data_IF_354882345132
#
_entry.id   IF_354882345132
#
_cell.length_a   1.000
_cell.length_b   1.000
_cell.length_c   1.000
_cell.angle_alpha   90.00
_cell.angle_beta   90.00
_cell.angle_gamma   90.00
#
_symmetry.space_group_name_H-M   'P 1'
#
loop_
_entity.id
_entity.type
_entity.pdbx_description
1 polymer ?
#
# COMPACT_ATOMS: atom_id res chain seq x y z
N UNK A 1 -15.03 2.03 -9.74
CA UNK A 1 -16.06 1.58 -8.50
C UNK A 1 -17.33 2.52 -9.40
N UNK A 2 -18.81 1.86 -8.91
CA UNK A 2 -20.25 2.43 -9.52
C UNK A 2 -20.27 3.30 -8.52
N UNK A 3 -20.52 4.13 -7.65
CA UNK A 3 -20.46 4.93 -6.48
C UNK A 3 -19.34 5.43 -5.90
N UNK A 4 -19.64 6.92 -6.55
CA UNK A 4 -19.18 7.93 -5.60
C UNK A 4 -18.68 7.68 -4.01
N UNK A 5 -16.82 7.97 -3.76
CA UNK A 5 -17.15 7.54 -1.98
C UNK A 5 -17.79 8.59 -1.15
N UNK A 6 -17.30 8.28 0.28
CA UNK A 6 -17.69 9.18 0.74
C UNK A 6 -16.78 9.73 1.15
N UNK A 7 -17.28 11.50 1.41
CA UNK A 7 -16.07 12.25 1.44
C UNK A 7 -15.41 12.37 2.96
N UNK A 8 -14.28 12.50 3.23
CA UNK A 8 -13.84 12.16 4.39
C UNK A 8 -14.32 13.64 5.06
N UNK A 9 -14.30 13.71 6.52
CA UNK A 9 -14.83 14.88 7.05
C UNK A 9 -13.85 16.19 7.08
N UNK A 10 -12.70 15.79 6.95
CA UNK A 10 -11.50 17.12 6.86
C UNK A 10 -11.39 17.46 5.51
N UNK A 11 -11.70 16.66 4.45
CA UNK A 11 -11.91 17.55 3.25
C UNK A 11 -12.97 17.98 3.08
N UNK A 12 -14.10 17.62 3.16
CA UNK A 12 -15.57 18.59 3.67
C UNK A 12 -15.40 19.52 4.08
N UNK A 13 -14.90 19.65 5.12
CA UNK A 13 -14.71 20.73 5.67
C UNK A 13 -14.16 21.65 5.32
N UNK A 14 -12.85 21.55 4.42
CA UNK A 14 -11.77 22.13 3.63
C UNK A 14 -12.59 22.84 2.39
N UNK A 15 -13.32 21.67 1.88
CA UNK A 15 -14.08 21.78 0.07
C UNK A 15 -14.85 23.26 0.67
N UNK A 16 -15.41 23.01 1.67
CA UNK A 16 -16.85 24.36 1.99
C UNK A 16 -16.67 25.47 2.53
N UNK A 17 -15.50 25.45 3.18
CA UNK A 17 -14.54 27.18 3.28
C UNK A 17 -14.42 27.94 1.74
N UNK A 18 -14.82 26.89 0.25
CA UNK A 18 -14.02 27.88 -0.77
C UNK A 18 -15.74 28.23 -1.73
N UNK A 19 -15.55 29.12 -2.11
CA UNK A 19 -16.56 29.26 -3.20
C UNK A 19 -16.72 28.77 -4.38
N UNK A 20 -17.99 28.95 -5.01
CA UNK A 20 -17.65 28.88 -6.40
C UNK A 20 -17.22 29.45 -7.66
N UNK A 21 -16.25 29.14 -8.41
CA UNK A 21 -17.00 27.79 -9.18
C UNK A 21 -15.35 26.60 -8.16
N UNK A 22 -14.74 27.41 -7.98
CA UNK A 22 -13.33 26.98 -7.04
C UNK A 22 -13.96 25.59 -6.28
N UNK A 23 -14.97 25.85 -5.73
CA UNK A 23 -15.37 24.52 -4.24
C UNK A 23 -16.10 23.22 -5.55
N UNK A 24 -16.18 23.18 -6.70
CA UNK A 24 -16.77 22.04 -7.28
C UNK A 24 -15.57 21.46 -8.27
N UNK A 25 -14.79 22.27 -8.80
CA UNK A 25 -13.53 22.33 -9.36
C UNK A 25 -12.55 21.39 -8.53
N UNK A 26 -12.14 22.01 -7.28
CA UNK A 26 -11.49 21.10 -6.57
C UNK A 26 -12.19 19.85 -5.89
N UNK A 27 -13.52 19.71 -6.05
CA UNK A 27 -14.29 18.29 -5.30
C UNK A 27 -14.49 17.50 -6.68
N UNK A 28 -14.20 18.05 -7.77
CA UNK A 28 -13.84 17.20 -8.78
C UNK A 28 -12.56 16.63 -8.96
N UNK A 29 -11.45 17.58 -8.75
CA UNK A 29 -10.30 16.79 -8.82
C UNK A 29 -10.03 15.79 -7.63
N UNK A 30 -10.46 16.39 -5.96
CA UNK A 30 -10.36 15.28 -5.18
C UNK A 30 -11.12 14.02 -5.30
N UNK A 31 -12.22 13.83 -6.24
CA UNK A 31 -12.89 12.36 -6.16
C UNK A 31 -12.78 11.58 -7.42
N UNK A 32 -12.24 12.68 -8.38
CA UNK A 32 -12.19 11.88 -9.92
C UNK A 32 -10.76 12.17 -10.47
N UNK A 33 -10.50 11.55 -11.58
CA UNK A 33 -9.26 11.38 -12.72
C UNK A 33 -9.44 11.23 -14.04
N UNK A 34 -8.58 11.67 -14.83
CA UNK A 34 -8.30 11.62 -15.78
C UNK A 34 -8.68 10.44 -16.66
N UNK A 35 -9.16 9.56 -17.07
CA UNK A 35 -9.50 7.84 -18.01
C UNK A 35 -10.16 8.69 -19.47
N UNK A 36 -9.47 8.22 -20.56
CA UNK A 36 -10.28 8.87 -22.11
C UNK A 36 -10.76 7.72 -22.16
N UNK A 37 -11.02 6.06 -21.96
CA UNK A 37 -11.69 5.27 -22.24
C UNK A 37 -13.43 5.18 -21.40
N UNK A 38 -13.00 5.66 -19.95
CA UNK A 38 -14.53 5.93 -19.15
C UNK A 38 -15.23 7.47 -19.15
N UNK A 39 -16.27 7.05 -18.83
CA UNK A 39 -17.35 8.08 -18.97
C UNK A 39 -18.83 7.78 -17.86
N UNK A 40 -18.60 9.10 -17.44
CA UNK A 40 -19.78 9.40 -16.13
C UNK A 40 -20.78 9.78 -16.87
N UNK A 41 -22.25 9.73 -16.03
CA UNK A 41 -23.33 10.68 -16.60
C UNK A 41 -23.62 11.86 -15.73
N UNK A 42 -24.07 12.97 -16.62
CA UNK A 42 -23.77 14.35 -16.49
C UNK A 42 -25.12 14.28 -15.27
N UNK A 43 -26.13 13.85 -15.08
CA UNK A 43 -27.31 13.69 -14.10
C UNK A 43 -26.18 12.78 -12.93
N UNK A 44 -25.26 12.03 -12.83
CA UNK A 44 -25.55 11.28 -11.37
C UNK A 44 -24.16 12.09 -10.83
N UNK A 45 -23.34 12.61 -11.96
CA UNK A 45 -22.27 13.78 -11.06
C UNK A 45 -22.51 14.81 -10.58
N UNK A 46 -23.85 15.32 -11.15
CA UNK A 46 -24.67 16.59 -10.87
C UNK A 46 -25.70 16.08 -9.32
N UNK A 47 -26.22 15.28 -9.50
CA UNK A 47 -26.66 14.87 -8.11
C UNK A 47 -25.88 14.81 -6.92
N UNK A 48 -24.51 13.95 -7.03
CA UNK A 48 -23.81 13.21 -6.40
C UNK A 48 -23.43 14.73 -6.21
N UNK A 49 -22.91 15.77 -6.62
CA UNK A 49 -22.62 17.57 -6.43
C UNK A 49 -23.69 17.87 -5.34
N UNK A 50 -24.68 17.71 -5.51
CA UNK A 50 -25.86 18.73 -4.78
C UNK A 50 -25.73 17.58 -3.29
N UNK A 51 -26.11 16.71 -3.48
CA UNK A 51 -26.60 15.60 -2.55
C UNK A 51 -25.35 16.10 -1.63
N UNK A 52 -23.48 16.31 -1.58
CA UNK A 52 -23.31 17.01 -0.91
C UNK A 52 -23.42 17.84 -0.45
N UNK A 53 -23.60 18.74 -1.19
CA UNK A 53 -22.97 20.24 -0.62
C UNK A 53 -24.36 20.94 -0.36
N UNK A 54 -25.92 20.87 -0.89
CA UNK A 54 -26.86 21.70 -0.73
C UNK A 54 -27.23 21.50 0.85
N UNK A 55 -26.92 20.93 2.00
CA UNK A 55 -27.61 20.78 3.59
C UNK A 55 -26.54 22.37 4.02
N UNK A 56 -25.19 22.23 2.83
CA UNK A 56 -23.95 23.32 3.79
C UNK A 56 -24.43 24.82 3.05
N UNK A 57 -25.33 24.76 2.09
CA UNK A 57 -25.90 25.91 1.07
C UNK A 57 -26.88 26.57 2.14
N UNK A 58 -27.93 25.85 2.50
CA UNK A 58 -29.01 25.53 3.85
C UNK A 58 -28.51 26.98 5.04
N UNK A 59 -27.63 26.38 5.27
CA UNK A 59 -26.73 26.89 6.98
C UNK A 59 -25.71 27.92 6.51
N UNK A 60 -24.73 28.00 5.00
CA UNK A 60 -24.32 29.19 5.29
C UNK A 60 -24.55 30.21 4.35
N UNK A 61 -25.27 29.96 3.78
CA UNK A 61 -26.64 30.99 2.70
C UNK A 61 -25.27 30.99 1.32
N UNK A 62 -24.78 30.36 1.02
CA UNK A 62 -23.86 30.03 -0.43
C UNK A 62 -24.48 29.26 -1.48
N UNK A 63 -24.43 29.83 -2.31
CA UNK A 63 -25.50 28.93 -3.17
C UNK A 63 -24.89 28.09 -3.87
N UNK A 64 -25.34 27.10 -4.63
CA UNK A 64 -24.34 26.37 -5.82
C UNK A 64 -24.40 26.57 -6.95
N UNK A 65 -23.53 25.64 -7.92
CA UNK A 65 -23.38 26.13 -8.76
C UNK A 65 -25.04 25.36 -9.89
N UNK A 66 -25.59 26.37 -11.04
CA UNK A 66 -26.37 25.97 -11.55
C UNK A 66 -26.07 24.28 -12.33
N UNK A 67 -27.07 23.94 -13.17
CA UNK A 67 -26.62 22.72 -13.36
C UNK A 67 -25.83 22.64 -14.65
N UNK A 68 -26.39 23.84 -15.56
CA UNK A 68 -25.77 23.85 -16.58
C UNK A 68 -24.31 24.51 -15.94
N UNK A 69 -24.05 25.16 -15.44
CA UNK A 69 -22.61 25.91 -15.18
C UNK A 69 -21.86 24.85 -14.95
N UNK A 70 -22.20 24.38 -13.29
CA UNK A 70 -22.06 22.92 -13.16
C UNK A 70 -21.44 22.05 -13.92
N UNK A 71 -22.13 21.84 -15.05
CA UNK A 71 -21.44 21.13 -16.42
C UNK A 71 -20.76 21.25 -17.63
N UNK A 72 -20.77 22.71 -17.30
CA UNK A 72 -19.30 23.24 -18.12
C UNK A 72 -18.04 23.69 -17.49
N UNK A 73 -18.30 24.02 -16.08
CA UNK A 73 -17.01 23.90 -14.86
C UNK A 73 -16.68 22.74 -14.98
N UNK A 74 -17.22 21.45 -15.40
CA UNK A 74 -16.60 19.83 -15.60
C UNK A 74 -15.63 20.24 -16.67
N UNK A 75 -15.31 20.45 -17.61
CA UNK A 75 -14.95 20.90 -19.00
C UNK A 75 -13.71 21.90 -18.60
N UNK A 76 -14.22 22.76 -17.74
CA UNK A 76 -13.12 23.62 -17.29
C UNK A 76 -11.72 23.24 -16.46
N UNK A 77 -12.68 22.26 -15.73
CA UNK A 77 -11.42 21.50 -14.43
C UNK A 77 -10.69 20.65 -15.52
N UNK A 78 -10.77 19.55 -16.08
CA UNK A 78 -10.01 18.52 -16.85
C UNK A 78 -9.73 19.24 -18.01
N UNK A 79 -9.92 20.49 -18.59
CA UNK A 79 -9.99 21.06 -19.91
C UNK A 79 -10.17 19.90 -21.10
N UNK A 80 -8.94 20.15 -22.27
CA UNK A 80 -9.43 19.35 -23.57
C UNK A 80 -9.50 17.44 -22.83
N UNK A 81 -9.66 17.00 -21.47
CA UNK A 81 -9.15 15.65 -21.35
C UNK A 81 -10.74 15.00 -20.85
N UNK A 82 -11.81 16.33 -20.60
CA UNK A 82 -13.42 15.96 -19.96
C UNK A 82 -13.97 16.58 -21.18
N UNK A 83 -15.29 16.37 -22.08
CA UNK A 83 -15.89 16.28 -22.56
C UNK A 83 -17.28 15.95 -22.42
N UNK A 84 -18.45 17.15 -21.97
CA UNK A 84 -20.07 17.00 -22.08
C UNK A 84 -20.41 16.55 -23.75
N UNK A 85 -21.03 15.13 -23.36
CA UNK A 85 -21.11 14.57 -24.78
C UNK A 85 -22.66 13.84 -25.01
N UNK A 86 -23.52 13.57 -26.05
CA UNK A 86 -24.45 13.08 -25.90
C UNK A 86 -24.54 11.48 -26.72
N UNK A 87 -24.59 10.54 -25.70
CA UNK A 87 -24.00 8.83 -26.00
C UNK A 87 -26.04 8.66 -27.63
N UNK A 88 -25.49 8.38 -28.07
CA UNK A 88 -26.87 7.72 -29.26
C UNK A 88 -26.95 6.70 -28.93
N UNK A 89 -28.61 6.32 -28.84
CA UNK A 89 -28.75 4.97 -28.60
C UNK A 89 -30.48 5.23 -28.72
N UNK A 90 -31.29 3.92 -28.02
CA UNK A 90 -32.58 3.89 -28.27
C UNK A 90 -32.79 4.98 -26.72
N UNK A 91 -32.42 5.08 -25.95
CA UNK A 91 -32.23 6.90 -25.01
C UNK A 91 -31.18 7.00 -24.92
N UNK A 92 -31.08 8.77 -25.16
CA UNK A 92 -30.08 9.49 -25.07
C UNK A 92 -29.46 9.43 -23.76
N UNK A 93 -28.10 9.52 -23.89
CA UNK A 93 -27.73 9.49 -22.19
C UNK A 93 -26.69 10.86 -22.56
N UNK A 94 -26.91 11.55 -21.33
CA UNK A 94 -25.95 13.02 -21.50
C UNK A 94 -24.86 12.44 -20.78
N UNK A 95 -23.40 12.55 -20.88
CA UNK A 95 -22.48 11.90 -20.30
C UNK A 95 -20.87 13.25 -20.67
N UNK A 96 -20.26 12.66 -19.52
CA UNK A 96 -18.86 13.81 -19.30
C UNK A 96 -17.98 12.10 -20.12
N UNK A 97 -17.64 11.78 -21.03
CA UNK A 97 -16.44 11.21 -21.51
C UNK A 97 -15.27 11.84 -20.76
N UNK A 98 -13.80 11.16 -20.48
CA UNK A 98 -12.31 11.69 -20.06
C UNK A 98 -12.02 11.28 -18.32
N UNK A 99 -13.17 10.90 -17.58
CA UNK A 99 -12.81 10.94 -16.84
C UNK A 99 -13.63 10.09 -15.73
N UNK A 100 -13.34 9.70 -14.96
CA UNK A 100 -13.72 8.52 -14.14
C UNK A 100 -13.46 8.95 -12.03
N UNK A 101 -14.42 7.88 -11.35
CA UNK A 101 -13.94 8.17 -10.65
C UNK A 101 -12.81 7.62 -9.69
N UNK A 102 -11.67 8.01 -8.43
CA UNK A 102 -11.04 7.32 -8.38
C UNK A 102 -11.26 6.67 -7.00
N UNK A 103 -10.10 5.18 -7.12
CA UNK A 103 -10.06 4.25 -6.11
C UNK A 103 -10.55 5.15 -4.68
N UNK A 104 -9.38 6.06 -4.64
CA UNK A 104 -9.61 6.75 -3.18
C UNK A 104 -9.44 8.62 -3.38
N UNK A 105 -10.46 8.75 -2.83
CA UNK A 105 -10.21 10.26 -2.61
C UNK A 105 -8.74 10.82 -2.12
N UNK A 106 -8.43 12.14 -2.82
CA UNK A 106 -7.35 12.81 -2.61
C UNK A 106 -7.54 14.14 -1.99
N UNK A 107 -6.78 14.57 -1.01
CA UNK A 107 -7.02 15.99 -0.59
C UNK A 107 -6.78 16.96 -1.33
N UNK A 108 -7.21 18.43 -0.95
CA UNK A 108 -6.53 19.80 -2.02
C UNK A 108 -5.18 20.00 -2.51
N UNK A 109 -4.38 19.02 -1.89
CA UNK A 109 -2.87 18.65 -2.10
C UNK A 109 -2.76 18.02 -3.61
N UNK A 110 -3.24 16.82 -2.90
CA UNK A 110 -3.48 15.74 -4.37
C UNK A 110 -3.02 14.25 -3.73
N UNK A 111 -2.68 14.54 -2.14
CA UNK A 111 -1.88 13.36 -1.27
C UNK A 111 -3.37 12.18 -1.21
N UNK A 112 -3.40 10.84 -1.27
CA UNK A 112 -4.30 10.15 -1.01
C UNK A 112 -5.13 9.73 0.23
N UNK A 113 -6.17 9.98 -0.09
CA UNK A 113 -6.92 9.23 1.17
C UNK A 113 -6.10 7.36 1.80
N UNK A 114 -6.42 6.96 2.56
CA UNK A 114 -5.97 5.44 2.77
C UNK A 114 -7.17 4.72 3.16
N UNK A 115 -7.80 3.86 2.93
CA UNK A 115 -9.32 2.92 2.91
C UNK A 115 -8.98 2.16 4.27
N UNK A 116 -10.38 2.41 4.76
CA UNK A 116 -10.40 1.45 6.20
C UNK A 116 -10.90 -0.16 5.57
N UNK A 117 -10.23 -0.92 5.15
CA UNK A 117 -10.64 -2.46 4.63
C UNK A 117 -11.13 -3.41 5.63
N UNK A 118 -11.69 -2.92 6.72
CA UNK A 118 -12.36 -3.39 8.36
C UNK A 118 -13.53 -4.16 7.28
N UNK A 119 -13.99 -5.22 7.39
CA UNK A 119 -15.30 -5.64 6.88
C UNK A 119 -16.29 -5.50 8.13
N UNK A 120 -17.21 -5.62 7.44
CA UNK A 120 -18.30 -5.64 8.12
C UNK A 120 -19.44 -6.48 7.62
N UNK A 121 -20.55 -6.92 8.59
CA UNK A 121 -21.63 -7.62 8.01
C UNK A 121 -22.95 -6.79 7.11
N UNK A 122 -23.29 -6.96 6.20
CA UNK A 122 -24.20 -5.94 5.45
C UNK A 122 -25.75 -6.11 6.68
N UNK A 123 -26.72 -5.40 6.50
CA UNK A 123 -27.51 -5.24 7.32
C UNK A 123 -28.43 -6.92 7.25
N UNK A 124 -28.37 -7.05 5.94
CA UNK A 124 -28.84 -8.42 5.43
C UNK A 124 -28.26 -9.99 6.02
N UNK A 125 -27.26 -9.60 6.58
CA UNK A 125 -26.80 -10.28 7.25
C UNK A 125 -26.31 -11.40 6.30
N UNK A 126 -26.27 -11.58 5.28
CA UNK A 126 -26.08 -12.42 3.75
C UNK A 126 -24.61 -12.54 3.54
N UNK A 127 -23.83 -11.18 3.64
CA UNK A 127 -22.80 -10.79 3.13
C UNK A 127 -22.03 -9.78 3.98
N UNK A 128 -20.81 -9.75 3.44
CA UNK A 128 -19.72 -8.47 4.44
C UNK A 128 -19.38 -7.87 3.40
N UNK A 129 -19.40 -6.45 3.86
CA UNK A 129 -19.28 -5.12 2.65
C UNK A 129 -17.86 -4.63 3.42
N UNK A 130 -16.77 -3.68 2.64
CA UNK A 130 -15.92 -3.01 3.33
C UNK A 130 -16.12 -2.09 4.00
N UNK A 131 -15.67 -1.50 4.95
CA UNK A 131 -16.32 -0.43 6.07
C UNK A 131 -16.36 0.98 5.13
N UNK A 132 -15.35 1.44 3.97
CA UNK A 132 -14.95 2.20 3.12
C UNK A 132 -14.80 3.72 3.64
N UNK A 133 -14.50 3.77 5.42
CA UNK A 133 -13.73 5.12 5.75
C UNK A 133 -12.37 5.56 5.23
N UNK A 134 -12.11 6.59 5.03
CA UNK A 134 -10.85 7.02 4.43
C UNK A 134 -10.36 8.26 5.26
N UNK A 135 -8.73 7.96 5.26
CA UNK A 135 -7.76 8.60 6.55
C UNK A 135 -6.87 9.23 5.68
N UNK A 136 -6.35 9.99 6.59
CA UNK A 136 -5.09 10.82 6.22
C UNK A 136 -3.46 9.78 6.71
N UNK A 137 -4.12 9.77 8.12
CA UNK A 137 -3.47 9.29 9.11
C UNK A 137 -3.40 7.93 9.63
N UNK A 138 -2.89 7.11 9.52
CA UNK A 138 -2.49 5.49 10.49
C UNK A 138 -3.29 5.89 11.85
N UNK A 139 -2.96 6.42 12.46
CA UNK A 139 -3.37 6.86 13.70
C UNK A 139 -5.11 7.53 14.03
N UNK A 140 -5.38 7.85 13.25
CA UNK A 140 -7.14 8.28 12.70
C UNK A 140 -7.88 6.65 12.52
N UNK A 141 -7.07 6.55 11.44
CA UNK A 141 -7.93 4.82 11.04
C UNK A 141 -7.79 3.86 12.12
N UNK A 142 -6.72 4.10 12.96
CA UNK A 142 -6.68 3.17 14.12
C UNK A 142 -7.50 3.20 15.20
N UNK A 143 -7.68 4.58 15.54
CA UNK A 143 -8.63 5.19 16.38
C UNK A 143 -10.24 4.92 15.98
N UNK A 144 -10.48 5.20 14.73
CA UNK A 144 -11.75 4.70 13.76
C UNK A 144 -11.95 2.64 14.06
N UNK A 145 -10.90 2.59 14.12
CA UNK A 145 -10.98 0.65 13.81
C UNK A 145 -11.38 0.71 15.43
N UNK A 146 -10.92 1.26 16.56
CA UNK A 146 -10.74 0.36 17.68
C UNK A 146 -12.05 1.03 18.48
N UNK A 147 -13.06 2.45 17.83
CA UNK A 147 -14.51 3.21 18.41
C UNK A 147 -15.31 2.17 17.86
N UNK A 148 -15.29 2.03 16.79
CA UNK A 148 -16.38 2.12 15.31
C UNK A 148 -16.73 0.83 15.27
N UNK A 149 -15.59 -0.40 15.36
CA UNK A 149 -15.63 -1.60 14.53
C UNK A 149 -15.15 -2.74 15.82
N UNK A 150 -14.37 -2.51 16.75
CA UNK A 150 -14.10 -3.26 18.20
C UNK A 150 -14.95 -2.52 18.80
N UNK A 151 -15.52 -0.85 19.35
CA UNK A 151 -16.09 -0.56 20.07
C UNK A 151 -15.58 -0.50 21.63
N UNK A 152 -14.06 -0.91 21.51
CA UNK A 152 -13.19 -0.58 22.95
C UNK A 152 -14.17 0.88 23.58
N UNK A 153 -14.33 0.58 24.96
CA UNK A 153 -14.69 1.57 25.53
C UNK A 153 -13.42 2.71 25.76
N UNK A 154 -13.58 4.15 25.84
CA UNK A 154 -12.72 5.20 26.20
C UNK A 154 -12.90 5.17 28.14
N UNK A 155 -11.76 5.14 28.17
CA UNK A 155 -11.42 6.03 29.66
C UNK A 155 -12.30 7.07 30.03
N UNK A 156 -13.08 7.08 30.48
CA UNK A 156 -13.72 8.48 31.03
C UNK A 156 -12.45 9.46 31.43
N UNK A 157 -11.78 10.44 31.22
CA UNK A 157 -11.14 10.94 32.03
C UNK A 157 -11.81 11.15 33.80
N UNK A 158 -11.30 11.21 35.07
CA UNK A 158 -11.80 11.71 35.98
C UNK A 158 -11.97 13.04 36.46
N UNK A 159 -13.63 13.05 35.92
CA UNK A 159 -13.81 14.41 36.88
C UNK A 159 -13.22 14.55 38.20
N UNK A 160 -12.40 15.81 38.59
CA UNK A 160 -12.12 16.38 39.93
C UNK A 160 -13.63 15.78 40.91
N UNK A 161 -13.33 14.90 42.39
CA UNK A 161 -13.71 14.51 43.35
C UNK A 161 -13.83 15.66 44.21
N UNK A 162 -15.03 16.26 44.63
CA UNK A 162 -15.35 17.54 45.47
C UNK A 162 -14.66 16.81 46.83
N UNK A 163 -13.68 17.51 47.34
CA UNK A 163 -12.73 17.21 48.24
C UNK A 163 -13.21 18.57 49.01
N UNK A 164 -14.32 18.07 49.92
CA UNK A 164 -14.40 18.58 50.94
C UNK A 164 -13.86 19.26 51.80
N UNK A 165 -13.51 20.48 52.35
CA UNK A 165 -12.32 21.06 52.92
C UNK A 165 -12.20 21.16 54.45
N UNK A 166 -10.98 21.63 54.68
CA UNK A 166 -10.57 22.20 56.03
C UNK A 166 -8.72 22.85 55.89
N UNK A 167 -8.61 24.17 56.52
CA UNK A 167 -7.55 24.67 55.61
C UNK A 167 -6.35 24.71 56.82
N UNK A 168 -5.24 24.86 56.17
CA UNK A 168 -3.71 26.00 56.84
C UNK A 168 -3.22 26.10 55.78
N UNK A 169 -2.64 27.10 55.40
CA UNK A 169 -1.27 27.90 55.76
C UNK A 169 -0.35 27.30 54.75
N UNK A 170 0.21 28.63 53.87
CA UNK A 170 1.47 28.83 53.51
C UNK A 170 2.28 28.44 52.49
N UNK A 171 2.31 29.59 52.14
CA UNK A 171 3.74 29.84 51.19
C UNK A 171 4.15 29.44 49.15
N UNK A 172 4.24 30.60 48.48
CA UNK A 172 4.86 31.37 47.90
C UNK A 172 5.12 30.45 46.80
N UNK A 173 4.66 31.36 45.24
CA UNK A 173 5.84 31.76 43.74
C UNK A 173 6.23 30.22 43.15
N UNK A 174 5.55 30.56 41.91
CA UNK A 174 6.40 31.04 40.61
C UNK A 174 6.78 29.64 40.05
N UNK A 175 6.28 29.69 38.18
CA UNK A 175 6.86 28.84 37.32
C UNK A 175 5.83 28.30 36.21
N UNK A 176 5.71 29.46 35.70
CA UNK A 176 5.03 28.86 34.31
C UNK A 176 5.67 28.02 33.81
N UNK A 177 5.46 26.72 32.70
CA UNK A 177 5.69 26.38 31.36
C UNK A 177 4.67 26.49 30.22
N UNK A 178 5.26 27.24 29.36
CA UNK A 178 4.81 26.99 27.84
C UNK A 178 4.05 25.97 27.67
N UNK A 179 2.31 25.95 27.38
CA UNK A 179 2.01 24.92 26.89
C UNK A 179 1.85 25.06 25.22
N UNK A 180 2.28 23.72 25.24
CA UNK A 180 2.62 23.33 23.46
C UNK A 180 1.32 22.49 23.04
N UNK A 181 0.27 23.04 22.21
CA UNK A 181 -0.87 22.01 21.74
C UNK A 181 -0.82 20.75 21.87
N UNK A 182 -1.16 19.77 22.86
CA UNK A 182 -0.87 18.40 23.08
C UNK A 182 -2.50 17.74 22.63
N UNK A 183 -2.61 17.37 20.98
CA UNK A 183 -3.84 16.23 20.34
C UNK A 183 -3.84 15.82 22.03
N UNK A 184 -5.59 16.17 22.22
CA UNK A 184 -5.98 15.21 23.21
C UNK A 184 -6.04 13.84 22.62
N UNK A 185 -5.39 12.93 22.51
CA UNK A 185 -5.57 11.31 22.55
C UNK A 185 -6.18 10.93 23.51
N UNK A 186 -8.13 10.59 23.12
CA UNK A 186 -8.68 9.94 24.09
C UNK A 186 -8.33 8.61 24.43
N UNK A 187 -7.99 7.89 25.32
CA UNK A 187 -7.75 6.35 25.42
C UNK A 187 -8.49 5.40 25.74
N UNK A 188 -7.71 4.54 25.27
CA UNK A 188 -8.72 3.28 25.34
C UNK A 188 -8.86 2.70 26.83
N UNK A 189 -9.90 2.49 26.75
CA UNK A 189 -9.79 1.23 28.12
C UNK A 189 -8.84 -0.11 27.73
N UNK A 190 -8.12 -0.91 29.30
CA UNK A 190 -7.59 -1.97 28.73
C UNK A 190 -8.24 -3.44 29.17
N UNK A 191 -9.20 -3.14 29.46
CA UNK A 191 -10.56 -4.40 29.96
C UNK A 191 -10.04 -5.97 29.72
N UNK A 192 -10.47 -6.56 29.74
CA UNK A 192 -10.55 -8.01 29.13
C UNK A 192 -11.86 -7.79 28.49
N UNK A 193 -12.01 -8.40 26.92
CA UNK A 193 -13.10 -8.29 26.15
C UNK A 193 -13.36 -9.34 25.06
N UNK A 194 -14.24 -9.69 24.60
CA UNK A 194 -14.24 -10.58 23.49
C UNK A 194 -13.85 -9.93 22.08
N UNK A 195 -12.79 -9.90 21.10
CA UNK A 195 -12.99 -9.14 20.16
C UNK A 195 -12.44 -10.11 19.21
N UNK A 196 -12.70 -9.75 17.55
CA UNK A 196 -12.05 -10.36 16.57
C UNK A 196 -11.87 -9.55 15.65
N UNK A 197 -10.73 -9.70 14.67
CA UNK A 197 -10.01 -9.22 13.31
C UNK A 197 -10.78 -9.37 12.15
N UNK A 198 -11.73 -8.58 11.77
CA UNK A 198 -12.36 -9.03 10.53
C UNK A 198 -11.52 -8.31 9.03
N UNK A 199 -10.14 -8.03 9.66
CA UNK A 199 -9.62 -7.53 8.29
C UNK A 199 -9.18 -8.51 7.06
N UNK A 200 -9.54 -8.11 6.14
CA UNK A 200 -9.44 -8.73 5.01
C UNK A 200 -7.97 -10.02 4.93
N UNK A 201 -8.09 -11.24 4.91
CA UNK A 201 -7.13 -12.06 4.82
C UNK A 201 -6.19 -12.43 6.43
N UNK A 202 -6.92 -11.65 7.71
CA UNK A 202 -6.31 -11.96 8.74
C UNK A 202 -6.57 -13.45 9.33
N UNK A 203 -5.42 -14.12 9.61
CA UNK A 203 -5.81 -15.19 10.52
C UNK A 203 -5.17 -15.34 11.89
N UNK A 204 -4.85 -14.45 12.37
CA UNK A 204 -4.81 -14.81 13.82
C UNK A 204 -6.09 -14.64 14.50
N UNK A 205 -6.82 -13.84 14.33
CA UNK A 205 -7.14 -13.09 15.55
C UNK A 205 -8.90 -13.28 14.75
N UNK A 206 -9.35 -14.37 13.79
CA UNK A 206 -10.65 -14.15 12.76
C UNK A 206 -11.87 -14.42 13.97
N UNK A 207 -11.44 -15.56 15.02
CA UNK A 207 -12.82 -16.13 15.72
C UNK A 207 -12.50 -15.09 16.78
N UNK A 208 -13.70 -14.97 17.45
CA UNK A 208 -14.02 -14.22 18.67
C UNK A 208 -13.32 -14.25 19.98
N UNK A 209 -12.04 -13.73 20.02
CA UNK A 209 -11.19 -14.61 21.26
C UNK A 209 -11.59 -13.40 22.46
N UNK A 210 -11.30 -14.20 23.69
CA UNK A 210 -11.17 -13.20 24.57
C UNK A 210 -9.42 -12.62 24.74
N UNK A 211 -9.18 -11.21 24.79
CA UNK A 211 -8.19 -10.65 24.85
C UNK A 211 -8.11 -9.37 25.06
N UNK A 212 -7.41 -8.49 25.76
CA UNK A 212 -7.08 -7.16 25.85
C UNK A 212 -6.75 -6.34 24.68
N UNK A 213 -7.39 -5.26 24.47
CA UNK A 213 -7.24 -4.33 23.64
C UNK A 213 -6.12 -3.76 23.44
N UNK A 214 -4.85 -3.64 24.48
CA UNK A 214 -3.42 -3.41 24.12
C UNK A 214 -2.67 -4.50 23.25
N UNK A 215 -2.88 -5.63 22.87
CA UNK A 215 -2.73 -6.72 22.47
C UNK A 215 -2.54 -6.94 21.30
N UNK A 216 -4.39 -6.24 21.08
CA UNK A 216 -4.93 -6.65 20.06
C UNK A 216 -4.43 -5.32 18.92
N UNK A 217 -4.01 -3.79 19.95
CA UNK A 217 -3.53 -3.07 19.19
C UNK A 217 -2.15 -3.25 18.58
N UNK A 218 -1.54 -3.90 18.87
CA UNK A 218 -0.37 -4.31 18.52
C UNK A 218 -0.50 -5.19 17.03
N UNK A 219 -1.34 -6.21 17.21
CA UNK A 219 -1.93 -6.67 16.02
C UNK A 219 -2.42 -5.95 14.91
N UNK A 220 -3.31 -4.76 15.02
CA UNK A 220 -3.66 -3.91 14.30
C UNK A 220 -3.20 -2.98 13.57
N UNK A 221 -1.85 -2.44 14.09
CA UNK A 221 -0.98 -1.77 13.90
C UNK A 221 -0.15 -2.65 13.06
N UNK A 222 -0.45 -3.71 12.26
CA UNK A 222 0.73 -4.94 11.35
C UNK A 222 -0.24 -4.42 10.15
N UNK A 223 -2.06 -4.11 10.27
CA UNK A 223 -2.62 -3.93 9.25
C UNK A 223 -2.70 -2.47 8.18
N UNK A 224 -2.00 -1.25 9.24
CA UNK A 224 -2.48 -0.23 8.91
C UNK A 224 -1.43 0.01 7.80
N UNK A 225 -1.71 0.74 6.82
CA UNK A 225 -0.84 0.90 6.05
C UNK A 225 0.38 1.85 6.12
N UNK A 226 1.31 2.30 6.01
CA UNK A 226 2.32 2.89 6.26
C UNK A 226 1.89 4.33 5.98
N UNK A 227 2.48 5.50 6.62
CA UNK A 227 2.34 6.50 6.45
C UNK A 227 2.87 7.29 5.20
N UNK A 228 1.84 7.99 4.63
CA UNK A 228 1.98 7.99 3.13
C UNK A 228 2.73 9.11 2.90
N UNK A 229 4.09 8.68 2.35
CA UNK A 229 5.25 9.17 2.05
C UNK A 229 5.30 10.02 0.74
N UNK A 230 3.71 10.79 0.74
CA UNK A 230 3.73 12.07 -0.65
C UNK A 230 4.77 12.70 -0.89
N UNK A 231 5.71 12.59 -1.93
CA UNK A 231 6.10 13.55 -2.82
C UNK A 231 5.63 14.35 -3.58
N UNK A 232 5.38 15.34 -3.92
CA UNK A 232 4.43 16.28 -5.14
C UNK A 232 4.83 16.70 -5.73
N UNK A 233 6.70 16.06 -6.12
CA UNK A 233 7.18 15.83 -7.12
C UNK A 233 7.34 14.26 -8.10
N UNK A 234 7.09 14.12 -7.61
CA UNK A 234 6.61 12.70 -7.90
C UNK A 234 5.40 12.42 -9.19
N UNK A 235 5.52 11.94 -10.12
CA UNK A 235 4.32 11.49 -11.26
C UNK A 235 3.69 11.28 -10.66
N UNK A 236 1.97 11.54 -10.62
CA UNK A 236 1.01 11.31 -10.38
C UNK A 236 0.87 9.89 -11.03
N UNK A 237 0.96 8.59 -10.88
CA UNK A 237 0.21 7.24 -11.13
C UNK A 237 -0.94 7.24 -11.25
N UNK A 238 -1.99 7.78 -12.26
CA UNK A 238 -3.61 6.83 -12.15
C UNK A 238 -3.83 6.32 -10.94
N UNK A 239 -4.81 6.41 -10.16
CA UNK A 239 -5.48 5.03 -8.76
C UNK A 239 -5.48 3.76 -9.69
N UNK A 240 -5.86 3.60 -11.41
CA UNK A 240 -6.53 2.54 -11.81
C UNK A 240 -5.49 1.56 -12.28
N UNK A 241 -4.26 2.48 -12.25
CA UNK A 241 -2.65 1.16 -12.22
C UNK A 241 -2.09 0.42 -11.34
N UNK A 242 -2.84 -0.28 -10.72
CA UNK A 242 -2.04 -1.26 -9.98
C UNK A 242 -0.71 -0.87 -10.62
N UNK A 243 0.36 -0.96 -9.71
CA UNK A 243 2.05 -0.87 -9.67
C UNK A 243 2.46 -2.84 -10.01
N UNK A 244 3.30 -3.23 -10.73
CA UNK A 244 3.37 -4.48 -11.18
C UNK A 244 4.00 -5.07 -9.52
N UNK A 245 3.53 -6.45 -9.30
CA UNK A 245 4.35 -7.01 -7.98
C UNK A 245 6.09 -7.13 -8.12
N UNK A 246 6.52 -6.24 -7.45
CA UNK A 246 7.98 -6.57 -7.37
C UNK A 246 7.88 -7.34 -6.42
N UNK A 247 8.85 -8.22 -6.84
CA UNK A 247 9.80 -9.49 -6.12
C UNK A 247 11.19 -8.95 -6.27
N UNK A 248 11.60 -8.63 -4.93
CA UNK A 248 13.04 -8.46 -4.57
C UNK A 248 14.07 -9.72 -4.53
N UNK A 249 15.06 -9.67 -5.37
CA UNK A 249 15.70 -10.96 -5.30
C UNK A 249 17.31 -10.59 -4.22
N UNK A 250 17.87 -11.30 -3.43
CA UNK A 250 19.28 -10.98 -3.01
C UNK A 250 20.20 -11.95 -3.87
N UNK A 251 20.95 -11.26 -4.22
CA UNK A 251 21.84 -11.98 -5.08
C UNK A 251 23.54 -11.86 -4.36
N UNK A 252 24.35 -12.76 -4.36
CA UNK A 252 25.65 -13.07 -4.06
C UNK A 252 26.64 -11.88 -4.87
N UNK A 253 27.03 -11.32 -4.07
CA UNK A 253 28.06 -9.80 -4.46
C UNK A 253 29.87 -10.70 -4.54
N UNK A 254 29.77 -10.30 -5.90
CA UNK A 254 31.50 -10.56 -6.36
C UNK A 254 32.10 -9.29 -6.91
N UNK A 255 33.17 -8.66 -6.70
CA UNK A 255 33.73 -8.04 -7.25
C UNK A 255 33.80 -7.94 -8.63
N UNK A 256 33.84 -7.16 -9.57
CA UNK A 256 33.89 -6.73 -10.89
C UNK A 256 34.50 -5.98 -11.55
N UNK A 257 35.34 -5.84 -12.41
CA UNK A 257 36.15 -4.93 -13.53
C UNK A 257 35.13 -3.59 -14.08
N UNK A 258 36.24 -2.77 -14.47
CA UNK A 258 35.57 -1.86 -15.12
C UNK A 258 34.29 -2.25 -16.24
N UNK A 259 34.75 -3.12 -16.71
CA UNK A 259 33.73 -3.39 -17.94
C UNK A 259 32.32 -4.62 -16.88
N UNK A 260 32.45 -4.01 -15.69
CA UNK A 260 31.77 -5.19 -14.88
C UNK A 260 31.38 -6.98 -15.17
N UNK A 261 32.37 -7.45 -15.73
CA UNK A 261 33.26 -8.89 -15.43
C UNK A 261 33.31 -9.40 -14.37
N UNK A 262 33.72 -10.78 -14.02
CA UNK A 262 33.81 -10.84 -12.31
C UNK A 262 34.85 -10.89 -12.49
N UNK A 263 35.61 -10.40 -11.28
CA UNK A 263 37.05 -9.98 -10.65
C UNK A 263 37.63 -10.66 -9.10
N UNK A 264 38.76 -11.05 -9.39
CA UNK A 264 39.48 -11.51 -7.98
C UNK A 264 38.87 -12.84 -7.58
N UNK A 265 39.16 -13.30 -6.16
CA UNK A 265 39.04 -14.81 -5.65
C UNK A 265 38.19 -15.31 -6.06
N UNK A 266 37.06 -15.27 -6.12
CA UNK A 266 35.76 -15.84 -6.81
C UNK A 266 36.11 -15.98 -7.98
N UNK A 267 36.41 -15.52 -9.24
CA UNK A 267 36.64 -16.05 -10.80
C UNK A 267 37.82 -16.63 -10.54
N UNK A 268 38.79 -16.66 -10.19
CA UNK A 268 40.10 -17.46 -10.50
C UNK A 268 39.75 -18.72 -9.59
N UNK A 269 38.90 -18.80 -8.34
CA UNK A 269 38.50 -20.30 -8.15
C UNK A 269 37.84 -20.92 -8.92
N UNK A 270 37.03 -20.70 -9.32
CA UNK A 270 36.03 -21.31 -10.74
C UNK A 270 36.38 -21.53 -11.59
N UNK A 271 37.33 -20.51 -11.94
CA UNK A 271 38.28 -21.20 -13.45
C UNK A 271 39.62 -22.06 -13.10
N UNK A 272 39.78 -22.16 -12.03
CA UNK A 272 40.43 -23.20 -11.43
C UNK A 272 39.64 -24.74 -11.21
N UNK A 273 38.91 -24.52 -10.63
CA UNK A 273 37.80 -25.56 -10.66
C UNK A 273 37.27 -26.57 -12.04
N UNK A 274 36.99 -25.45 -13.04
CA UNK A 274 37.14 -25.68 -14.23
C UNK A 274 38.11 -26.57 -15.14
N UNK A 275 39.14 -25.83 -14.64
CA UNK A 275 40.92 -26.85 -15.29
C UNK A 275 40.74 -28.37 -14.81
N UNK A 276 40.60 -28.21 -13.46
CA UNK A 276 40.42 -29.22 -12.62
C UNK A 276 39.71 -30.44 -13.58
N UNK A 277 38.44 -30.29 -13.51
CA UNK A 277 37.22 -30.82 -13.95
C UNK A 277 37.69 -31.25 -15.18
N UNK A 278 38.38 -30.80 -16.67
CA UNK A 278 38.66 -31.09 -17.60
C UNK A 278 39.78 -32.30 -17.68
N UNK A 279 40.66 -31.58 -16.63
CA UNK A 279 41.87 -32.30 -16.72
C UNK A 279 41.87 -33.81 -15.64
N UNK A 280 40.80 -33.77 -14.90
CA UNK A 280 40.36 -34.83 -14.02
C UNK A 280 39.70 -35.73 -15.32
N UNK A 281 38.71 -35.58 -16.12
CA UNK A 281 38.37 -36.06 -17.44
C UNK A 281 39.84 -36.71 -18.57
N UNK A 282 40.31 -35.90 -18.79
CA UNK A 282 41.06 -36.28 -19.62
C UNK A 282 42.15 -37.29 -18.87
N UNK A 283 42.60 -37.32 -17.60
CA UNK A 283 43.55 -38.16 -17.20
C UNK A 283 42.63 -39.66 -16.56
N UNK A 284 41.45 -39.55 -16.58
CA UNK A 284 40.39 -40.37 -16.60
C UNK A 284 40.31 -41.63 -17.85
N UNK A 285 40.23 -40.77 -19.19
CA UNK A 285 40.02 -41.34 -20.46
C UNK A 285 41.59 -41.89 -20.69
N UNK A 286 42.52 -41.17 -20.33
CA UNK A 286 44.10 -41.67 -20.76
C UNK A 286 44.46 -43.07 -20.07
N UNK A 287 44.27 -43.41 -18.48
CA UNK A 287 43.86 -44.42 -17.56
C UNK A 287 42.70 -46.03 -18.17
N UNK A 288 42.09 -44.90 -18.97
CA UNK A 288 41.24 -46.34 -19.86
C UNK A 288 41.67 -47.10 -20.54
N UNK A 289 42.26 -45.81 -21.12
CA UNK A 289 43.40 -46.37 -22.64
C UNK A 289 44.07 -47.28 -22.49
N UNK A 290 44.34 -47.64 -21.14
CA UNK A 290 45.69 -48.84 -20.70
C UNK A 290 44.52 -49.77 -20.09
N UNK A 291 43.81 -49.53 -19.76
CA UNK A 291 42.52 -50.68 -18.45
C UNK A 291 41.73 -51.16 -20.13
N UNK A 292 41.61 -52.20 -20.72
CA UNK A 292 40.26 -52.58 -21.99
C UNK A 292 39.21 -52.67 -21.28
N UNK A 293 38.46 -51.94 -20.14
CA UNK A 293 37.14 -52.43 -19.81
C UNK A 293 36.60 -51.07 -20.78
N UNK A 294 35.66 -51.55 -21.30
CA UNK A 294 34.53 -50.97 -21.80
C UNK A 294 33.46 -50.35 -20.62
N UNK A 295 33.68 -49.05 -20.11
CA UNK A 295 32.62 -48.93 -19.03
C UNK A 295 32.77 -47.29 -19.01
N UNK A 296 32.19 -46.46 -19.05
CA UNK A 296 32.15 -44.46 -19.40
C UNK A 296 32.71 -44.11 -18.15
N UNK A 297 34.42 -43.92 -17.77
CA UNK A 297 35.04 -43.69 -16.59
C UNK A 297 35.29 -42.48 -16.83
N UNK A 298 35.62 -41.53 -17.73
CA UNK A 298 36.14 -40.45 -17.45
C UNK A 298 35.28 -39.10 -16.76
N UNK A 299 33.85 -39.68 -16.27
CA UNK A 299 32.63 -39.08 -15.89
C UNK A 299 32.59 -39.22 -14.13
N UNK A 300 33.58 -40.71 -14.17
CA UNK A 300 33.62 -41.25 -12.62
C UNK A 300 34.77 -40.37 -11.67
N UNK A 301 35.86 -40.26 -12.01
CA UNK A 301 36.93 -39.42 -11.30
C UNK A 301 35.94 -38.16 -11.22
N UNK A 302 35.74 -37.65 -12.23
CA UNK A 302 34.53 -35.85 -12.06
C UNK A 302 33.44 -35.64 -10.83
N UNK A 303 33.09 -37.48 -11.02
CA UNK A 303 31.73 -37.21 -10.00
C UNK A 303 32.27 -37.70 -8.61
N UNK A 304 33.65 -38.27 -8.90
CA UNK A 304 34.17 -38.95 -7.02
C UNK A 304 34.62 -37.29 -6.94
N UNK A 305 34.79 -36.28 -7.35
CA UNK A 305 35.56 -35.13 -7.06
C UNK A 305 34.42 -33.70 -6.63
N UNK A 306 34.16 -34.22 -7.49
CA UNK A 306 33.10 -33.15 -7.79
C UNK A 306 31.32 -33.14 -7.29
N UNK A 307 31.31 -34.51 -6.82
CA UNK A 307 29.56 -34.64 -6.50
C UNK A 307 29.50 -34.34 -5.47
N UNK A 308 30.65 -34.10 -4.15
CA UNK A 308 30.09 -33.20 -3.03
C UNK A 308 29.88 -32.16 -2.94
N UNK A 309 29.88 -31.35 -4.07
CA UNK A 309 29.88 -30.26 -4.23
C UNK A 309 29.33 -29.78 -5.12
N UNK A 310 28.36 -30.41 -6.09
CA UNK A 310 27.54 -29.95 -7.17
C UNK A 310 26.25 -28.82 -6.59
N UNK A 311 26.06 -28.99 -5.56
CA UNK A 311 24.39 -28.81 -4.69
C UNK A 311 24.97 -27.10 -5.03
N UNK A 312 26.20 -26.88 -4.03
CA UNK A 312 26.69 -25.70 -4.09
C UNK A 312 27.27 -24.78 -4.76
N UNK A 313 28.10 -25.24 -5.79
CA UNK A 313 27.93 -25.15 -7.27
C UNK A 313 26.86 -24.44 -7.81
N UNK A 314 25.38 -25.20 -8.05
CA UNK A 314 24.07 -25.08 -8.85
C UNK A 314 23.60 -23.37 -7.86
N UNK A 315 23.62 -24.10 -6.47
CA UNK A 315 23.33 -22.76 -5.53
C UNK A 315 24.32 -21.90 -6.10
N UNK A 316 25.18 -21.29 -5.96
CA UNK A 316 26.27 -19.81 -6.28
C UNK A 316 26.07 -19.39 -7.63
N UNK A 317 25.66 -20.76 -8.73
CA UNK A 317 25.28 -20.28 -10.00
C UNK A 317 24.10 -19.54 -10.20
N UNK A 318 22.76 -19.85 -9.55
CA UNK A 318 21.32 -19.23 -9.31
C UNK A 318 21.82 -18.24 -8.66
N UNK A 319 22.60 -18.10 -7.60
CA UNK A 319 22.41 -16.76 -6.79
C UNK A 319 23.89 -15.48 -7.00
N UNK A 320 24.74 -15.88 -8.03
CA UNK A 320 25.46 -14.99 -8.28
C UNK A 320 25.43 -14.46 -9.90
N UNK A 321 25.03 -13.76 -10.51
CA UNK A 321 25.23 -12.76 -11.65
C UNK A 321 26.25 -12.79 -12.39
N UNK A 322 27.35 -12.02 -11.44
CA UNK A 322 28.62 -12.07 -12.50
C UNK A 322 29.51 -13.12 -12.84
N UNK A 323 29.36 -14.54 -12.04
CA UNK A 323 29.93 -15.54 -11.97
C UNK A 323 28.85 -16.93 -12.74
N UNK A 324 28.27 -16.57 -13.14
CA UNK A 324 27.04 -17.01 -13.59
C UNK A 324 27.56 -17.86 -14.82
N UNK A 325 28.05 -17.07 -15.69
CA UNK A 325 28.60 -17.59 -16.75
C UNK A 325 29.91 -18.63 -17.35
N UNK A 326 30.85 -17.92 -16.12
CA UNK A 326 31.70 -18.82 -15.36
C UNK A 326 31.67 -20.32 -14.82
N UNK A 327 30.30 -20.15 -14.37
CA UNK A 327 29.77 -21.64 -13.35
C UNK A 327 29.38 -22.33 -14.13
N UNK A 328 28.60 -22.27 -15.60
CA UNK A 328 27.77 -22.43 -16.32
C UNK A 328 28.65 -23.66 -17.01
N UNK A 329 30.23 -22.73 -17.53
CA UNK A 329 31.25 -23.50 -18.12
C UNK A 329 31.85 -24.50 -17.18
N UNK A 330 31.62 -24.19 -15.70
CA UNK A 330 32.47 -25.30 -15.47
C UNK A 330 31.44 -26.88 -14.44
N UNK A 331 30.01 -26.15 -14.60
CA UNK A 331 29.10 -26.77 -14.53
C UNK A 331 28.70 -27.89 -15.66
N UNK A 332 29.26 -27.96 -16.76
CA UNK A 332 28.89 -28.56 -17.80
C UNK A 332 30.54 -29.68 -17.81
N UNK A 333 31.61 -28.68 -17.43
CA UNK A 333 33.00 -29.09 -17.52
C UNK A 333 32.91 -30.64 -16.51
N UNK A 334 32.11 -30.35 -15.53
CA UNK A 334 31.33 -31.56 -14.76
C UNK A 334 30.90 -32.55 -15.03
N UNK A 335 29.75 -32.25 -15.72
CA UNK A 335 28.63 -33.25 -16.33
C UNK A 335 28.69 -34.16 -17.25
N UNK A 336 29.75 -33.56 -18.38
CA UNK A 336 30.19 -34.04 -19.67
C UNK A 336 31.40 -35.19 -19.56
#
# INVERSE_FOLDING_TARGET
>A
PSEIPPIPAPLLSALLALDEPERSSKWLRCLFEEDKDEAITQIALWQAYQARFAHAVDKHGRPLLPAAEFIKNVSTTFADKAAAQVQAGPVQKFIIKGIRIRDAPVDLSGRPYQKCMWTTPTPDGVSTRPCGAFFMEPAEMFTHIFSDHLRVPKTASPSPTPHSGSPNGDGVEGGAPETKPSTQTEKFTNDEGTYRCLWPGCTKFRNPTPIRPAQLAAHIKIHLPPASSFDPSSPRQPSWVSPAATQSFSFLSTAVDERGDAAGIPLTAVLVLRNLARNLRRLGREEEEREDEREAGGGRKVAKFFGGVEGELWFVFAHNKSLASYLGDLLIAIAE
#
